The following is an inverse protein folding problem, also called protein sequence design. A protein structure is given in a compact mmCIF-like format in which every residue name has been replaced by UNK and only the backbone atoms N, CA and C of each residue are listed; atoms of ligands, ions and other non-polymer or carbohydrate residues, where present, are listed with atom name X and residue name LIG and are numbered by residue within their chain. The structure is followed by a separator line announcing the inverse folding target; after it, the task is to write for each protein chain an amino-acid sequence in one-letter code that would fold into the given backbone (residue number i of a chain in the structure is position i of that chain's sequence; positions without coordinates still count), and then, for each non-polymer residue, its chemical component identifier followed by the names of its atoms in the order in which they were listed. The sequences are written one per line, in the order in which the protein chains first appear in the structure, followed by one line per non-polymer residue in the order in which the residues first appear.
data_IF_884118262480
#
_entry.id   IF_884118262480
#
_cell.length_a   1.000
_cell.length_b   1.000
_cell.length_c   1.000
_cell.angle_alpha   90.00
_cell.angle_beta   90.00
_cell.angle_gamma   90.00
#
_symmetry.space_group_name_H-M   'P 1'
#
loop_
_entity.id
_entity.type
_entity.pdbx_description
1 polymer ?
#
# COMPACT_ATOMS: atom_id res chain seq x y z
N UNK A 1 -2.93 1.03 46.88
CA UNK A 1 -2.76 1.57 45.85
C UNK A 1 -3.14 3.40 45.61
N UNK A 2 -2.05 3.50 45.55
CA UNK A 2 -1.85 5.00 45.12
C UNK A 2 -2.57 5.08 43.65
N UNK A 3 -2.86 6.56 43.75
CA UNK A 3 -3.48 7.72 42.63
C UNK A 3 -2.40 7.35 41.74
N UNK A 4 -0.97 7.08 41.89
CA UNK A 4 0.33 7.16 41.33
C UNK A 4 0.68 6.21 40.54
N UNK A 5 -0.12 5.25 41.32
CA UNK A 5 -0.01 3.77 40.32
C UNK A 5 -0.82 3.57 39.23
N UNK A 6 -1.76 4.57 39.16
CA UNK A 6 -3.16 4.32 38.58
C UNK A 6 -2.56 5.21 37.17
N UNK A 7 -2.04 6.11 37.42
CA UNK A 7 -1.55 7.23 36.27
C UNK A 7 -0.44 6.73 35.85
N UNK A 8 0.61 6.26 36.34
CA UNK A 8 1.70 5.59 35.53
C UNK A 8 1.31 4.20 34.56
N UNK A 9 0.83 3.51 35.13
CA UNK A 9 -0.39 2.27 34.17
C UNK A 9 -1.44 3.23 33.38
N UNK A 10 -1.94 4.29 33.13
CA UNK A 10 -2.63 5.07 31.86
C UNK A 10 -1.03 5.34 30.87
N UNK A 11 -0.16 5.81 31.43
CA UNK A 11 0.88 7.06 30.56
C UNK A 11 1.63 5.63 29.92
N UNK A 12 2.09 4.61 30.71
CA UNK A 12 2.96 3.39 29.86
C UNK A 12 2.37 2.03 29.58
N UNK A 13 1.44 2.15 30.44
CA UNK A 13 0.39 0.12 30.31
C UNK A 13 -0.44 0.71 29.28
N UNK A 14 -1.29 1.84 29.13
CA UNK A 14 -2.84 1.73 28.33
C UNK A 14 -2.14 2.27 26.46
N UNK A 15 -1.39 2.75 26.69
CA UNK A 15 -0.58 2.54 24.99
C UNK A 15 -0.38 1.65 24.67
N UNK A 16 0.53 0.66 24.66
CA UNK A 16 1.04 -0.55 23.93
C UNK A 16 -0.67 -1.16 23.66
N UNK A 17 -1.36 -1.24 24.59
CA UNK A 17 -2.88 -2.21 24.84
C UNK A 17 -3.91 -1.70 23.75
N UNK A 18 -3.51 0.06 23.57
CA UNK A 18 -4.26 0.72 22.93
C UNK A 18 -3.51 0.44 21.28
N UNK A 19 -2.22 0.49 21.40
CA UNK A 19 -1.95 0.10 19.87
C UNK A 19 -1.79 -1.39 19.24
N UNK A 20 -1.99 -2.16 20.30
CA UNK A 20 -2.32 -3.54 20.07
C UNK A 20 -4.06 -3.59 19.31
N UNK A 21 -4.79 -2.86 19.90
CA UNK A 21 -6.31 -2.87 19.73
C UNK A 21 -6.55 -2.73 18.68
N UNK A 22 -5.90 -1.48 18.33
CA UNK A 22 -6.07 -0.83 17.03
C UNK A 22 -5.32 -1.94 15.74
N UNK A 23 -4.50 -1.84 15.76
CA UNK A 23 -4.33 -3.56 14.93
C UNK A 23 -4.15 -4.71 15.01
N UNK A 24 -5.50 -4.89 16.16
CA UNK A 24 -7.00 -6.21 16.19
C UNK A 24 -7.08 -6.25 14.56
N UNK A 25 -8.18 -4.72 13.96
CA UNK A 25 -8.88 -5.34 12.75
C UNK A 25 -8.07 -5.48 11.42
N UNK A 26 -6.80 -4.76 11.31
CA UNK A 26 -5.75 -5.46 10.51
C UNK A 26 -5.35 -7.38 10.40
N UNK A 27 -4.76 -7.63 11.44
CA UNK A 27 -5.10 -8.90 12.00
C UNK A 27 -6.03 -9.48 11.44
N UNK A 28 -7.05 -9.28 11.89
CA UNK A 28 -8.30 -9.92 11.41
C UNK A 28 -8.45 -9.85 10.27
N UNK A 29 -8.66 -9.08 9.41
CA UNK A 29 -8.63 -9.19 7.56
C UNK A 29 -7.65 -10.07 6.87
N UNK A 30 -6.27 -10.02 7.74
CA UNK A 30 -4.95 -10.64 7.30
C UNK A 30 -5.70 -12.49 7.05
N UNK A 31 -6.18 -12.61 8.49
CA UNK A 31 -6.26 -13.88 8.59
C UNK A 31 -7.70 -14.09 8.28
N UNK A 32 -8.73 -13.41 7.20
CA UNK A 32 -9.76 -13.84 6.54
C UNK A 32 -9.09 -14.48 5.14
N UNK A 33 -7.59 -14.26 4.84
CA UNK A 33 -7.71 -14.87 3.38
C UNK A 33 -7.00 -16.09 3.78
N UNK A 34 -6.35 -16.49 5.04
CA UNK A 34 -5.89 -17.69 5.21
C UNK A 34 -6.14 -19.29 4.72
N UNK A 35 -7.70 -19.14 4.86
CA UNK A 35 -8.63 -20.48 4.31
C UNK A 35 -8.48 -20.48 2.67
N UNK A 36 -8.62 -19.40 2.33
CA UNK A 36 -8.62 -19.50 0.84
C UNK A 36 -7.11 -19.56 0.30
N UNK A 37 -5.95 -18.87 0.82
CA UNK A 37 -4.55 -19.25 0.50
C UNK A 37 -4.07 -20.31 0.41
N UNK A 38 -4.25 -21.22 1.86
CA UNK A 38 -3.90 -22.26 2.63
C UNK A 38 -4.38 -23.19 1.69
N UNK A 39 -5.27 -22.86 0.43
CA UNK A 39 -5.58 -24.01 -0.41
C UNK A 39 -4.55 -23.74 -1.73
N UNK A 40 -4.28 -23.19 -2.18
CA UNK A 40 -3.21 -22.78 -3.24
C UNK A 40 -1.55 -23.46 -2.70
N UNK A 41 -1.56 -23.82 -4.41
CA UNK A 41 0.03 -24.23 -5.12
C UNK A 41 1.08 -23.65 -4.16
N UNK A 42 2.36 -24.12 -4.44
CA UNK A 42 3.12 -22.88 -5.06
C UNK A 42 3.27 -21.47 -5.24
N UNK A 43 3.00 -22.58 -6.87
CA UNK A 43 3.39 -21.61 -8.04
C UNK A 43 2.07 -20.47 -8.07
N UNK A 44 0.77 -21.07 -7.91
CA UNK A 44 -0.35 -19.75 -7.24
C UNK A 44 0.19 -19.08 -6.82
N UNK A 45 0.44 -19.28 -5.27
CA UNK A 45 1.16 -18.11 -4.27
C UNK A 45 2.14 -17.15 -5.11
N UNK A 46 3.00 -17.48 -6.12
CA UNK A 46 4.06 -16.90 -6.93
C UNK A 46 2.58 -15.92 -7.72
N UNK A 47 1.97 -16.76 -8.00
CA UNK A 47 1.48 -15.89 -9.12
C UNK A 47 0.31 -14.38 -8.36
N UNK A 48 0.49 -14.87 -7.48
CA UNK A 48 -0.17 -13.42 -6.55
C UNK A 48 0.48 -12.65 -6.48
N UNK A 49 2.01 -12.63 -7.00
CA UNK A 49 2.84 -11.69 -6.34
C UNK A 49 2.35 -10.62 -7.92
N UNK A 50 2.44 -10.99 -9.17
CA UNK A 50 2.13 -10.70 -9.93
C UNK A 50 0.91 -10.14 -10.13
N UNK A 51 -0.11 -10.63 -10.00
CA UNK A 51 -1.52 -9.84 -9.57
C UNK A 51 -1.44 -8.80 -9.09
N UNK A 52 -0.80 -8.62 -7.68
CA UNK A 52 -0.57 -7.37 -7.12
C UNK A 52 -0.04 -6.28 -7.54
N UNK A 53 1.17 -6.43 -8.34
CA UNK A 53 2.47 -5.41 -9.40
C UNK A 53 1.03 -5.20 -10.65
N UNK A 54 0.32 -5.77 -11.42
CA UNK A 54 -0.44 -5.25 -12.24
C UNK A 54 -1.58 -4.53 -11.68
N UNK A 55 -1.96 -4.87 -10.85
CA UNK A 55 -3.44 -4.32 -10.44
C UNK A 55 -2.55 -2.87 -10.08
N UNK A 56 -1.37 -2.56 -9.27
CA UNK A 56 -0.62 -1.24 -8.98
C UNK A 56 -0.60 -0.73 -10.27
N UNK A 57 0.00 -1.72 -11.47
CA UNK A 57 0.19 -0.98 -12.67
C UNK A 57 -1.14 -0.21 -12.85
N UNK A 58 -1.99 -1.56 -13.29
CA UNK A 58 -3.19 -0.75 -13.75
C UNK A 58 -4.05 0.74 -13.02
N UNK A 59 -3.88 0.93 -11.92
CA UNK A 59 -4.37 1.72 -11.52
C UNK A 59 -3.90 3.24 -11.81
N UNK A 60 -2.70 3.48 -12.09
CA UNK A 60 -1.52 4.47 -12.30
C UNK A 60 -1.30 4.57 -13.60
N UNK A 61 -2.21 3.62 -14.56
CA UNK A 61 -1.30 3.35 -15.99
C UNK A 61 -1.95 4.88 -16.66
N UNK A 62 -3.15 5.40 -16.59
CA UNK A 62 -4.04 6.38 -17.05
C UNK A 62 -3.38 7.83 -16.54
N UNK A 63 -2.58 7.93 -15.38
CA UNK A 63 -2.29 9.10 -15.30
C UNK A 63 -0.59 8.74 -15.45
N UNK A 64 0.13 7.59 -15.75
CA UNK A 64 1.56 7.74 -16.24
C UNK A 64 1.62 8.00 -18.04
N UNK A 65 0.59 7.93 -18.29
CA UNK A 65 0.03 8.03 -20.01
C UNK A 65 0.11 9.39 -20.30
N UNK A 66 -0.50 10.02 -19.26
CA UNK A 66 -1.20 11.45 -19.29
C UNK A 66 0.31 12.63 -19.04
N UNK A 67 1.39 11.94 -17.85
CA UNK A 67 2.01 12.22 -17.71
C UNK A 67 3.39 12.04 -19.24
N UNK A 68 3.66 11.04 -19.68
CA UNK A 68 4.07 10.94 -20.70
C UNK A 68 3.86 11.72 -21.78
N UNK A 69 2.33 12.35 -21.77
CA UNK A 69 1.95 13.34 -23.44
C UNK A 69 2.79 14.46 -22.77
N UNK A 70 2.53 14.52 -21.47
CA UNK A 70 2.98 16.36 -21.14
C UNK A 70 4.61 16.72 -21.17
N UNK A 71 5.17 15.36 -20.91
CA UNK A 71 6.39 15.37 -20.78
C UNK A 71 6.69 15.70 -22.40
N UNK A 72 6.48 14.85 -23.55
CA UNK A 72 6.11 15.36 -25.27
C UNK A 72 6.22 16.47 -25.53
N UNK A 73 5.27 17.03 -25.08
CA UNK A 73 4.79 18.77 -24.89
C UNK A 73 5.47 19.45 -24.30
N UNK A 74 6.19 19.33 -23.02
CA UNK A 74 7.43 20.17 -23.12
C UNK A 74 8.57 20.46 -23.72
N UNK A 75 8.83 18.62 -24.01
CA UNK A 75 10.08 18.49 -25.32
C UNK A 75 9.89 19.73 -26.65
N UNK A 76 9.06 19.63 -26.57
CA UNK A 76 8.17 20.68 -28.47
C UNK A 76 7.87 22.42 -28.16
N UNK A 77 7.67 22.32 -26.43
CA UNK A 77 7.48 23.88 -26.06
C UNK A 77 8.83 24.49 -26.20
N UNK A 78 8.77 25.75 -26.61
CA UNK A 78 9.99 26.44 -26.74
C UNK A 78 9.80 27.96 -26.10
N UNK A 79 8.96 28.04 -25.24
CA UNK A 79 8.41 28.99 -24.21
C UNK A 79 8.34 28.87 -22.96
N UNK A 80 9.48 29.57 -22.08
CA UNK A 80 9.91 28.92 -20.81
C UNK A 80 8.67 29.06 -20.11
N UNK A 81 7.55 29.86 -20.28
CA UNK A 81 6.75 30.06 -19.14
C UNK A 81 5.81 29.03 -19.31
N UNK A 82 4.99 28.81 -20.16
CA UNK A 82 4.34 27.34 -20.26
C UNK A 82 4.78 26.06 -20.14
N UNK A 83 6.16 26.17 -20.50
CA UNK A 83 7.16 24.72 -19.98
C UNK A 83 7.10 24.40 -18.30
N UNK A 84 7.04 25.81 -17.79
CA UNK A 84 7.11 25.45 -16.34
C UNK A 84 5.57 25.55 -15.56
N UNK A 85 4.34 25.79 -16.37
CA UNK A 85 3.09 25.41 -16.22
C UNK A 85 2.83 23.74 -16.74
N UNK A 86 3.38 23.25 -17.51
CA UNK A 86 3.84 21.83 -17.66
C UNK A 86 4.46 21.16 -16.77
N UNK A 87 5.21 21.25 -16.39
CA UNK A 87 6.03 20.64 -15.13
C UNK A 87 5.08 20.67 -14.18
N UNK A 88 4.50 21.64 -13.69
CA UNK A 88 3.53 22.22 -12.18
C UNK A 88 2.69 20.70 -12.40
N UNK A 89 1.84 20.87 -13.98
CA UNK A 89 0.73 19.69 -14.05
C UNK A 89 1.45 18.37 -13.79
N UNK A 90 2.60 18.01 -14.77
CA UNK A 90 3.91 16.66 -14.63
C UNK A 90 3.33 16.58 -12.62
N UNK A 91 4.31 17.77 -12.43
CA UNK A 91 3.89 17.43 -10.78
C UNK A 91 3.13 16.95 -9.78
N UNK A 92 2.10 17.64 -10.32
CA UNK A 92 0.56 17.06 -9.71
C UNK A 92 0.23 15.82 -10.25
N UNK A 93 -0.05 15.76 -11.39
CA UNK A 93 -0.30 13.83 -11.51
C UNK A 93 0.75 12.99 -11.36
N UNK A 94 2.33 13.28 -10.88
CA UNK A 94 2.96 12.23 -9.95
C UNK A 94 2.29 12.27 -8.51
N UNK A 95 1.67 13.08 -7.82
CA UNK A 95 1.10 13.06 -6.64
C UNK A 95 0.06 12.54 -6.92
N UNK A 96 -0.65 12.27 -7.97
CA UNK A 96 -1.98 11.74 -8.15
C UNK A 96 -1.41 10.10 -8.25
N UNK A 97 -0.70 9.57 -8.86
CA UNK A 97 -0.18 8.55 -9.63
C UNK A 97 0.52 8.27 -7.90
N UNK A 98 1.30 8.52 -6.82
CA UNK A 98 1.30 8.25 -5.86
C UNK A 98 0.24 7.75 -4.62
N UNK A 99 -0.78 8.83 -4.87
CA UNK A 99 -2.35 8.52 -3.99
C UNK A 99 -2.86 7.53 -5.02
N UNK A 100 -2.63 7.17 -6.15
CA UNK A 100 -3.63 5.78 -6.90
C UNK A 100 -2.93 4.25 -5.73
N UNK A 101 -1.36 4.80 -6.05
CA UNK A 101 -0.59 3.69 -5.76
C UNK A 101 -0.62 3.23 -4.09
N UNK A 102 -0.94 4.31 -2.89
CA UNK A 102 -0.95 4.16 -2.17
C UNK A 102 -3.04 3.61 -1.67
N UNK A 103 -3.85 4.00 -2.53
CA UNK A 103 -5.04 3.62 -2.39
C UNK A 103 -4.99 1.87 -2.46
N UNK A 104 -4.42 1.53 -4.22
CA UNK A 104 -4.65 -0.32 -3.75
C UNK A 104 -3.64 -1.17 -2.83
N UNK A 105 -2.31 -0.15 -2.85
CA UNK A 105 -1.44 -0.86 -1.51
C UNK A 105 -2.21 -0.96 -0.48
N UNK A 106 -3.50 -0.12 0.36
CA UNK A 106 -4.18 -0.42 1.20
C UNK A 106 -5.74 -1.29 0.75
N UNK A 107 -6.25 -1.68 -0.67
CA UNK A 107 -6.71 -2.53 -0.82
C UNK A 107 -6.32 -3.60 -0.50
N UNK A 108 -5.21 -4.03 -1.12
CA UNK A 108 -3.93 -5.19 -1.22
C UNK A 108 -3.48 -5.53 -0.12
N UNK A 109 -3.19 -4.39 0.54
CA UNK A 109 -2.50 -5.11 2.03
C UNK A 109 -2.49 -6.49 2.73
N UNK A 110 -3.76 -6.23 2.79
CA UNK A 110 -3.83 -7.65 4.33
C UNK A 110 -4.14 -9.11 3.45
N UNK A 111 -4.08 -9.31 2.42
CA UNK A 111 -4.33 -10.14 1.26
C UNK A 111 -2.55 -10.25 0.58
N UNK A 112 -1.71 -9.41 0.93
CA UNK A 112 -0.43 -9.83 0.55
C UNK A 112 0.41 -9.82 1.82
N UNK A 113 0.21 -9.24 2.97
CA UNK A 113 0.75 -9.96 4.46
C UNK A 113 0.18 -11.41 4.54
N UNK A 114 -1.18 -12.07 4.15
CA UNK A 114 -1.85 -13.06 4.35
C UNK A 114 -0.86 -13.99 3.11
N UNK A 115 -0.10 -13.88 1.67
CA UNK A 115 0.84 -14.10 1.30
C UNK A 115 1.85 -14.64 1.93
N UNK A 116 2.39 -13.79 2.70
CA UNK A 116 3.69 -13.49 3.02
C UNK A 116 3.71 -14.48 4.19
N UNK A 117 2.38 -15.02 5.15
CA UNK A 117 2.73 -15.29 6.08
C UNK A 117 2.14 -16.81 5.75
N UNK A 118 1.60 -17.17 4.69
CA UNK A 118 1.34 -18.54 4.09
C UNK A 118 3.04 -18.86 3.60
N UNK A 119 3.53 -18.32 2.68
CA UNK A 119 4.63 -18.78 2.32
C UNK A 119 5.55 -19.07 3.14
N UNK A 120 5.70 -18.11 4.03
CA UNK A 120 6.67 -18.71 5.47
C UNK A 120 6.21 -19.75 5.98
N UNK A 121 5.33 -20.37 6.36
CA UNK A 121 4.56 -21.93 6.75
C UNK A 121 4.90 -22.56 5.68
N UNK A 122 4.66 -22.53 4.62
CA UNK A 122 5.43 -23.68 3.15
C UNK A 122 7.11 -23.63 3.42
N UNK A 123 7.46 -22.68 3.99
CA UNK A 123 8.57 -22.85 3.83
C UNK A 123 9.58 -23.34 5.17
N UNK A 124 8.71 -23.47 6.09
CA UNK A 124 9.33 -24.14 7.71
C UNK A 124 8.64 -25.43 8.00
N UNK A 125 8.19 -26.10 6.44
CA UNK A 125 7.65 -27.33 6.62
C UNK A 125 9.11 -27.95 5.99
#
# INVERSE_FOLDING_TARGET
MGLLDSVLKIFVGDKAKKDIKDLQPYVNQILSFEKELSSLSIDELRAKTQEFKDKIQAAKKDTLEQIENLKLQVEQEQDIDKKEDLYNEIDQLNDVAYDQTEAVLEEIMAEAFAVVKETATFCSK
#
